data_IF_995377254323
#
_entry.id   IF_995377254323
#
_cell.length_a   1.000
_cell.length_b   1.000
_cell.length_c   1.000
_cell.angle_alpha   90.00
_cell.angle_beta   90.00
_cell.angle_gamma   90.00
#
_symmetry.space_group_name_H-M   'P 1'
#
loop_
_entity.id
_entity.type
_entity.pdbx_description
1 polymer ?
#
# COMPACT_ATOMS: atom_id res chain seq x y z
N UNK A 1 -2.46 -24.03 10.77
CA UNK A 1 -1.35 -23.59 11.64
C UNK A 1 -1.98 -23.39 12.79
N UNK A 2 -1.51 -23.80 14.26
CA UNK A 2 -1.92 -23.57 15.45
C UNK A 2 -1.44 -21.86 16.15
N UNK A 3 -1.94 -21.74 17.01
CA UNK A 3 -2.18 -20.11 17.49
C UNK A 3 -0.17 -19.63 18.50
N UNK A 4 0.26 -20.85 18.86
CA UNK A 4 1.63 -21.25 19.30
C UNK A 4 2.35 -21.17 18.54
N UNK A 5 2.04 -21.03 16.85
CA UNK A 5 3.33 -21.32 15.49
C UNK A 5 3.04 -19.73 15.42
N UNK A 6 2.13 -19.38 15.64
CA UNK A 6 2.06 -17.79 14.98
C UNK A 6 2.97 -16.67 15.95
N UNK A 7 2.46 -17.00 17.11
CA UNK A 7 3.12 -16.36 18.19
C UNK A 7 4.68 -16.54 18.41
N UNK A 8 5.15 -17.76 18.01
CA UNK A 8 6.34 -18.34 18.33
C UNK A 8 7.07 -17.32 16.85
N UNK A 9 6.40 -17.00 15.48
CA UNK A 9 6.76 -16.56 14.41
C UNK A 9 7.23 -14.93 14.80
N UNK A 10 6.15 -14.67 15.64
CA UNK A 10 6.32 -13.40 16.08
C UNK A 10 7.45 -12.87 16.69
N UNK A 11 7.84 -13.58 17.33
CA UNK A 11 8.82 -13.49 18.22
C UNK A 11 10.13 -13.78 17.45
N UNK A 12 9.95 -14.50 16.47
CA UNK A 12 11.33 -15.02 15.86
C UNK A 12 11.70 -13.59 14.45
N UNK A 13 11.04 -12.74 14.06
CA UNK A 13 10.94 -11.55 12.73
C UNK A 13 11.62 -10.01 13.93
N UNK A 14 13.50 -10.12 13.57
CA UNK A 14 13.94 -9.08 14.15
C UNK A 14 13.49 -7.66 13.45
N UNK A 15 12.87 -7.67 12.18
CA UNK A 15 12.28 -6.30 11.49
C UNK A 15 11.05 -6.17 12.00
N UNK A 16 10.71 -4.83 12.92
CA UNK A 16 8.92 -4.47 12.76
C UNK A 16 8.41 -3.99 11.64
N UNK A 17 9.15 -3.26 10.68
CA UNK A 17 8.42 -2.69 9.86
C UNK A 17 9.52 -2.47 8.21
N UNK A 18 9.51 -3.07 6.87
CA UNK A 18 10.44 -2.34 5.93
C UNK A 18 9.41 -1.65 5.05
N UNK A 19 10.02 -0.12 5.32
CA UNK A 19 9.00 0.96 4.27
C UNK A 19 9.78 0.51 2.66
N UNK A 20 8.88 0.14 2.09
CA UNK A 20 9.68 0.23 0.53
C UNK A 20 9.82 1.60 -0.68
N UNK A 21 10.36 2.11 -0.66
CA UNK A 21 9.79 3.09 -2.21
C UNK A 21 9.79 2.34 -3.33
N UNK A 22 8.64 2.07 -3.84
CA UNK A 22 8.70 1.54 -5.44
C UNK A 22 8.32 2.29 -6.48
N UNK A 23 8.21 3.68 -6.14
CA UNK A 23 8.76 4.49 -6.97
C UNK A 23 8.62 5.92 -6.78
N UNK A 24 9.59 6.69 -7.41
CA UNK A 24 9.61 7.92 -7.04
C UNK A 24 8.71 9.07 -8.02
N UNK A 25 8.23 8.44 -9.08
CA UNK A 25 7.51 9.32 -10.16
C UNK A 25 6.06 9.47 -9.43
N UNK A 26 4.98 10.13 -9.70
CA UNK A 26 3.72 10.81 -9.44
C UNK A 26 3.03 11.64 -9.67
N UNK A 27 1.76 11.24 -10.14
CA UNK A 27 0.73 12.13 -11.27
C UNK A 27 0.81 13.59 -10.62
N UNK A 28 1.00 14.41 -9.38
CA UNK A 28 0.64 15.41 -8.89
C UNK A 28 2.30 16.09 -8.32
N UNK A 29 2.74 17.04 -8.44
CA UNK A 29 3.71 18.11 -7.83
C UNK A 29 3.68 18.86 -6.93
N UNK A 30 3.16 17.87 -5.85
CA UNK A 30 2.95 18.83 -4.60
C UNK A 30 3.76 19.78 -3.70
N UNK A 31 3.44 20.87 -3.53
CA UNK A 31 3.95 21.70 -2.81
C UNK A 31 4.84 21.82 -1.84
N UNK A 32 4.30 20.50 -0.72
CA UNK A 32 4.60 20.24 0.24
C UNK A 32 5.38 18.97 -0.21
N UNK A 33 5.63 18.39 -1.41
CA UNK A 33 6.82 17.22 -1.39
C UNK A 33 7.94 17.50 -1.60
N UNK A 34 9.23 16.84 -1.36
CA UNK A 34 10.44 17.42 -1.32
C UNK A 34 10.82 16.68 -3.43
N UNK A 35 10.14 16.07 -3.88
CA UNK A 35 9.94 16.27 -4.97
C UNK A 35 9.65 17.45 -6.18
N UNK A 36 8.78 18.27 -5.48
CA UNK A 36 8.80 19.92 -5.61
C UNK A 36 9.96 20.98 -5.62
N UNK A 37 10.21 20.69 -3.93
CA UNK A 37 11.50 21.31 -3.39
C UNK A 37 12.83 21.35 -4.17
N UNK A 38 13.05 20.05 -4.41
CA UNK A 38 14.36 19.25 -4.94
C UNK A 38 14.38 19.08 -6.61
N UNK A 39 13.30 19.67 -6.97
CA UNK A 39 12.79 19.39 -8.42
C UNK A 39 14.17 19.22 -9.37
N UNK A 40 15.24 20.48 -9.33
CA UNK A 40 16.14 20.56 -10.26
C UNK A 40 17.10 19.37 -10.15
N UNK A 41 17.02 18.44 -8.76
CA UNK A 41 17.93 17.23 -8.58
C UNK A 41 17.35 16.13 -8.89
N UNK A 42 16.39 16.16 -8.72
CA UNK A 42 15.03 14.98 -8.35
C UNK A 42 15.27 13.70 -9.54
N UNK A 43 15.83 12.59 -9.02
CA UNK A 43 15.62 11.64 -10.17
C UNK A 43 14.20 10.96 -10.21
N UNK A 44 13.71 10.63 -11.19
CA UNK A 44 12.69 9.59 -11.15
C UNK A 44 13.08 8.52 -11.32
N UNK A 45 12.10 7.14 -10.76
CA UNK A 45 13.52 5.95 -10.60
C UNK A 45 11.63 4.97 -10.02
N UNK A 46 11.94 4.04 -10.52
CA UNK A 46 11.06 2.80 -10.03
C UNK A 46 11.76 1.54 -9.87
N UNK A 47 11.30 1.05 -8.83
CA UNK A 47 11.66 -0.15 -8.38
C UNK A 47 11.66 -1.15 -9.13
N UNK A 48 12.64 -1.76 -9.39
CA UNK A 48 13.16 -2.77 -10.51
C UNK A 48 12.52 -4.46 -9.85
N UNK A 49 12.58 -5.66 -10.60
CA UNK A 49 11.95 -6.78 -9.92
C UNK A 49 13.51 -7.45 -9.49
N UNK A 50 14.60 -6.77 -10.15
CA UNK A 50 15.82 -7.30 -9.78
C UNK A 50 16.22 -6.89 -8.03
N UNK A 51 16.22 -5.56 -7.94
CA UNK A 51 16.38 -4.64 -7.06
C UNK A 51 14.85 -5.63 -5.90
N UNK A 52 13.71 -5.40 -6.16
CA UNK A 52 12.80 -6.29 -5.81
C UNK A 52 13.06 -7.44 -4.55
N UNK A 53 13.64 -8.52 -5.63
CA UNK A 53 13.99 -9.62 -5.26
C UNK A 53 15.37 -9.41 -4.02
N UNK A 54 15.89 -8.60 -3.94
CA UNK A 54 16.67 -8.04 -2.92
C UNK A 54 15.75 -7.93 -1.68
N UNK A 55 15.01 -6.76 -1.68
CA UNK A 55 13.65 -6.46 -1.09
C UNK A 55 13.48 -7.37 -0.41
N UNK A 56 12.90 -8.64 -0.97
CA UNK A 56 12.17 -9.68 -1.03
C UNK A 56 12.54 -10.81 0.13
N UNK A 57 13.87 -11.13 -0.10
CA UNK A 57 14.80 -12.11 0.90
C UNK A 57 14.57 -11.55 2.29
N UNK A 58 14.45 -10.19 2.72
CA UNK A 58 14.04 -9.82 4.17
C UNK A 58 12.52 -9.99 4.48
N UNK A 59 11.65 -10.32 3.54
CA UNK A 59 10.35 -10.34 4.11
C UNK A 59 10.06 -11.72 5.53
N UNK A 60 10.59 -13.03 5.22
CA UNK A 60 10.55 -13.79 5.89
C UNK A 60 11.01 -12.93 7.81
N UNK A 61 12.12 -11.94 7.45
CA UNK A 61 12.35 -11.56 8.88
C UNK A 61 11.67 -10.32 9.57
N UNK A 62 10.24 -9.67 8.34
CA UNK A 62 9.78 -8.66 8.73
C UNK A 62 8.04 -8.89 9.28
N UNK A 63 7.89 -8.31 10.33
CA UNK A 63 6.35 -8.35 10.76
C UNK A 63 5.44 -7.22 9.77
N UNK A 64 6.11 -6.32 8.96
CA UNK A 64 5.12 -4.67 8.20
C UNK A 64 5.92 -4.97 6.97
N UNK A 65 5.51 -4.75 6.51
CA UNK A 65 5.83 -3.81 4.14
C UNK A 65 5.04 -3.06 4.74
N UNK A 66 5.00 -1.72 4.50
CA UNK A 66 4.72 -0.43 4.11
C UNK A 66 5.02 0.08 2.50
N UNK A 67 4.22 -0.32 1.45
CA UNK A 67 4.50 -0.26 0.23
C UNK A 67 4.14 1.45 -0.08
N UNK A 68 5.24 2.27 -0.16
CA UNK A 68 4.93 3.57 -0.88
C UNK A 68 6.35 4.15 -1.37
N UNK A 69 6.44 5.61 -1.37
CA UNK A 69 7.57 6.81 -1.37
C UNK A 69 7.17 8.05 -1.57
N UNK A 70 8.46 8.84 -2.08
CA UNK A 70 7.82 9.96 -2.16
C UNK A 70 7.25 10.04 -3.87
N UNK A 71 6.99 9.07 -4.49
CA UNK A 71 5.92 9.09 -5.44
C UNK A 71 4.43 8.58 -5.17
N UNK A 72 3.59 8.34 -6.39
CA UNK A 72 2.28 7.15 -6.42
C UNK A 72 2.34 6.40 -6.63
N UNK A 73 2.51 4.78 -5.03
CA UNK A 73 2.49 3.74 -5.62
C UNK A 73 1.98 3.16 -6.17
N UNK A 74 0.67 3.42 -6.74
CA UNK A 74 -0.42 2.61 -7.58
C UNK A 74 0.47 3.26 -9.16
N UNK A 75 1.02 3.97 -9.33
CA UNK A 75 1.48 4.30 -10.85
C UNK A 75 2.29 2.52 -11.33
N UNK A 76 2.62 1.75 -9.95
CA UNK A 76 3.36 0.46 -10.19
C UNK A 76 2.75 -0.30 -10.89
N UNK A 77 3.23 -0.64 -11.87
CA UNK A 77 2.78 -2.23 -12.74
C UNK A 77 2.67 -3.39 -12.08
N UNK A 78 3.98 -3.55 -10.83
CA UNK A 78 4.22 -4.83 -10.28
C UNK A 78 3.90 -4.75 -8.70
N UNK A 79 3.23 -3.40 -8.27
CA UNK A 79 2.67 -3.17 -6.72
C UNK A 79 1.60 -4.59 -6.78
N UNK A 80 1.03 -4.92 -7.67
CA UNK A 80 -0.02 -5.74 -7.34
C UNK A 80 0.53 -7.01 -6.32
N UNK A 81 2.08 -8.03 -7.36
CA UNK A 81 2.58 -8.62 -7.51
C UNK A 81 4.15 -8.52 -5.65
N UNK A 82 3.72 -7.44 -5.71
CA UNK A 82 4.89 -7.68 -4.74
C UNK A 82 3.63 -7.58 -3.27
N UNK A 83 2.78 -7.22 -3.33
CA UNK A 83 1.77 -6.92 -2.16
C UNK A 83 1.67 -8.59 -1.87
N UNK A 84 1.18 -9.37 -2.60
CA UNK A 84 1.07 -10.74 -2.97
C UNK A 84 2.38 -11.56 -2.39
N UNK A 85 3.47 -11.25 -2.76
CA UNK A 85 5.21 -11.66 -2.32
C UNK A 85 4.70 -11.72 -0.35
N UNK A 86 4.90 -10.07 -0.18
CA UNK A 86 4.96 -9.83 1.23
C UNK A 86 3.88 -10.77 2.16
N UNK A 87 2.23 -10.80 1.62
CA UNK A 87 1.45 -11.60 2.36
C UNK A 87 1.68 -13.50 2.45
N UNK A 88 2.58 -13.51 1.38
CA UNK A 88 2.75 -15.09 1.28
C UNK A 88 4.18 -15.10 2.00
N UNK A 89 4.99 -14.19 1.98
CA UNK A 89 5.70 -14.18 3.35
C UNK A 89 5.40 -14.33 4.98
N UNK A 90 3.98 -13.80 4.91
CA UNK A 90 2.89 -13.77 6.34
C UNK A 90 3.51 -12.04 7.00
N UNK A 91 3.71 -11.40 5.95
CA UNK A 91 3.86 -10.02 6.54
C UNK A 91 1.96 -9.37 6.83
N UNK A 92 2.14 -8.46 7.67
CA UNK A 92 0.91 -7.32 6.86
C UNK A 92 1.70 -6.69 6.66
N UNK A 93 0.84 -6.30 5.47
CA UNK A 93 1.03 -5.25 4.05
C UNK A 93 -0.12 -3.63 4.24
N UNK A 94 0.53 -2.45 4.23
CA UNK A 94 0.26 -1.47 4.14
C UNK A 94 0.46 -0.79 2.63
N UNK A 95 -0.26 0.23 2.24
CA UNK A 95 0.34 0.96 1.13
C UNK A 95 -0.26 2.34 1.32
N UNK A 96 0.24 3.37 1.30
CA UNK A 96 0.70 5.16 0.95
C UNK A 96 0.36 5.52 -0.36
N UNK A 97 -0.96 6.42 -0.15
CA UNK A 97 -1.59 7.02 -1.44
C UNK A 97 -1.74 7.63 -1.54
N UNK A 98 -1.74 8.95 -2.47
CA UNK A 98 -2.28 10.50 -2.67
C UNK A 98 -3.77 10.18 -2.78
N UNK A 99 -4.36 9.01 -3.54
CA UNK A 99 -5.45 8.80 -3.53
C UNK A 99 -6.44 8.52 -5.37
N UNK A 100 -5.64 9.26 -5.70
CA UNK A 100 -6.54 9.40 -6.96
C UNK A 100 -6.77 8.26 -8.01
N UNK A 101 -5.67 7.61 -7.43
CA UNK A 101 -5.78 6.01 -8.43
C UNK A 101 -6.85 4.95 -7.62
N UNK A 102 -7.54 5.14 -6.68
CA UNK A 102 -8.28 3.68 -5.65
C UNK A 102 -9.23 3.61 -6.60
N UNK A 103 -9.98 4.35 -7.07
CA UNK A 103 -11.45 3.60 -8.00
C UNK A 103 -10.27 2.93 -8.99
N UNK A 104 -9.45 3.50 -9.67
CA UNK A 104 -8.97 2.36 -11.22
C UNK A 104 -8.30 1.05 -10.25
N UNK A 105 -7.28 1.51 -8.93
CA UNK A 105 -7.16 0.25 -8.45
C UNK A 105 -7.37 -1.06 -7.57
N UNK A 106 -9.04 -0.53 -7.35
CA UNK A 106 -9.96 -1.00 -6.51
C UNK A 106 -9.81 -2.54 -6.71
N UNK A 107 -10.02 -3.26 -8.10
CA UNK A 107 -10.28 -4.60 -7.85
C UNK A 107 -9.07 -5.43 -7.80
N UNK A 108 -8.06 -4.82 -7.38
CA UNK A 108 -6.32 -5.42 -6.86
C UNK A 108 -6.53 -5.27 -5.65
N UNK A 109 -6.69 -4.13 -5.15
CA UNK A 109 -6.52 -3.91 -4.10
C UNK A 109 -7.52 -4.70 -3.01
N UNK A 110 -9.17 -5.03 -3.28
CA UNK A 110 -9.83 -5.66 -2.75
C UNK A 110 -9.64 -7.27 -3.39
N UNK A 111 -8.26 -7.61 -3.53
CA UNK A 111 -8.01 -9.19 -3.73
C UNK A 111 -7.43 -9.81 -2.39
N UNK A 112 -7.30 -8.34 -1.35
CA UNK A 112 -7.28 -8.97 0.09
C UNK A 112 -5.66 -9.41 0.15
N UNK A 113 -4.57 -8.70 -0.72
CA UNK A 113 -3.25 -8.93 -0.22
C UNK A 113 -2.64 -7.29 0.39
N UNK A 114 -3.85 -6.60 0.84
CA UNK A 114 -3.19 -4.97 1.26
C UNK A 114 -4.12 -5.03 2.30
N UNK A 115 -3.82 -4.96 4.19
CA UNK A 115 -4.14 -4.96 4.85
C UNK A 115 -4.63 -3.10 5.60
N UNK A 116 -3.84 -2.63 4.73
CA UNK A 116 -4.39 -1.07 5.43
C UNK A 116 -3.88 -0.22 3.81
N UNK A 117 -5.05 0.69 4.00
CA UNK A 117 -4.93 1.71 2.88
C UNK A 117 -4.89 3.08 3.64
N UNK A 118 -3.34 3.74 3.27
CA UNK A 118 -3.24 5.27 4.05
C UNK A 118 -3.25 6.08 3.11
N UNK A 119 -4.18 7.07 2.98
CA UNK A 119 -4.45 8.14 2.18
C UNK A 119 -4.08 9.73 2.53
N UNK A 120 -3.02 9.93 1.64
CA UNK A 120 -2.10 11.41 2.09
C UNK A 120 -3.52 11.95 1.87
N UNK A 121 -3.63 12.97 2.90
CA UNK A 121 -4.60 14.41 2.40
C UNK A 121 -4.00 15.20 3.39
N UNK A 122 -3.92 17.09 3.38
CA UNK A 122 -3.57 17.75 4.07
C UNK A 122 -4.43 19.28 4.31
N UNK A 123 -4.82 19.18 5.82
CA UNK A 123 -5.68 20.10 5.90
C UNK A 123 -7.32 19.69 5.41
N UNK A 124 -7.62 21.31 5.72
CA UNK A 124 -9.13 21.30 4.68
C UNK A 124 -9.01 21.55 3.25
N UNK A 125 -10.45 21.70 2.70
CA UNK A 125 -10.49 21.59 1.20
C UNK A 125 -9.36 22.23 0.61
N UNK A 126 -9.64 23.83 0.92
CA UNK A 126 -8.60 24.62 0.60
C UNK A 126 -6.96 24.63 0.53
N UNK A 127 -6.38 24.29 1.82
CA UNK A 127 -5.47 23.54 2.13
C UNK A 127 -4.86 22.90 1.45
N UNK A 128 -5.90 21.21 1.25
CA UNK A 128 -5.59 20.33 0.28
C UNK A 128 -5.34 20.57 -0.96
N UNK A 129 -5.83 21.47 -1.62
CA UNK A 129 -5.69 21.92 -3.28
C UNK A 129 -4.73 22.87 -3.47
N UNK A 130 -4.00 23.71 -2.31
CA UNK A 130 -3.21 24.70 -2.49
C UNK A 130 -1.80 23.37 -2.16
N UNK A 131 -1.62 22.85 -1.34
CA UNK A 131 -0.72 22.27 -0.93
C UNK A 131 -0.36 20.58 -1.48
N UNK A 132 -1.59 20.42 -2.52
CA UNK A 132 -1.29 19.20 -3.14
C UNK A 132 -1.99 19.46 -4.40
N UNK A 133 -1.60 20.14 -5.32
CA UNK A 133 -1.59 20.53 -6.72
C UNK A 133 -2.96 20.02 -7.45
N UNK A 134 -3.83 21.25 -6.75
CA UNK A 134 -5.37 20.81 -7.15
C UNK A 134 -5.86 19.91 -6.47
N UNK A 135 -5.15 19.10 -5.92
CA UNK A 135 -6.52 17.70 -5.25
C UNK A 135 -7.79 18.33 -4.79
N UNK A 136 -8.41 17.38 -4.88
CA UNK A 136 -9.83 17.75 -4.36
C UNK A 136 -10.31 17.02 -3.36
N UNK A 137 -10.27 17.27 -1.91
CA UNK A 137 -10.13 16.52 -0.95
C UNK A 137 -11.07 15.59 -1.08
N UNK A 138 -12.73 15.94 -1.47
CA UNK A 138 -13.54 15.59 -1.37
C UNK A 138 -13.82 14.26 -2.22
N UNK A 139 -12.84 14.93 -3.29
CA UNK A 139 -12.79 13.20 -4.29
C UNK A 139 -12.25 12.18 -3.91
N UNK A 140 -11.25 12.20 -3.19
CA UNK A 140 -10.40 11.76 -2.42
C UNK A 140 -10.65 11.15 -1.59
N UNK A 141 -11.52 11.51 -0.52
CA UNK A 141 -12.47 11.28 0.77
C UNK A 141 -13.65 9.96 0.03
N UNK A 142 -14.16 10.59 -1.16
CA UNK A 142 -15.59 9.70 -1.53
C UNK A 142 -14.58 8.50 -1.82
N UNK A 143 -13.33 8.80 -2.83
CA UNK A 143 -13.20 7.30 -3.37
C UNK A 143 -12.06 6.20 -2.02
N UNK A 144 -11.81 6.59 -1.20
CA UNK A 144 -11.57 5.76 0.06
C UNK A 144 -12.90 5.34 0.51
N UNK A 145 -13.80 5.94 0.77
CA UNK A 145 -15.25 5.91 1.38
C UNK A 145 -15.49 4.89 0.13
N UNK A 146 -15.94 4.59 -0.38
CA UNK A 146 -16.48 3.63 -1.66
C UNK A 146 -15.20 1.98 -1.89
N UNK A 147 -14.07 2.46 -1.62
CA UNK A 147 -13.26 1.50 -1.46
C UNK A 147 -12.99 0.98 -0.13
N UNK A 148 -13.13 1.46 0.85
CA UNK A 148 -13.88 0.94 2.26
C UNK A 148 -15.10 0.26 2.57
N UNK A 149 -16.17 0.42 1.94
CA UNK A 149 -17.42 -0.01 1.47
C UNK A 149 -17.66 -1.33 0.94
N UNK A 150 -17.28 -1.36 -0.26
CA UNK A 150 -16.55 -2.78 -0.56
C UNK A 150 -15.37 -3.35 -0.05
N UNK A 151 -14.71 -3.13 0.61
CA UNK A 151 -14.18 -3.70 0.88
C UNK A 151 -14.69 -4.77 2.34
N UNK A 152 -15.77 -3.74 2.71
CA UNK A 152 -16.28 -4.48 4.08
C UNK A 152 -17.38 -5.20 3.37
N UNK A 153 -18.12 -5.03 2.39
CA UNK A 153 -19.25 -6.20 1.85
C UNK A 153 -19.07 -7.55 2.51
N UNK A 154 -19.65 -8.32 3.02
CA UNK A 154 -19.44 -9.57 3.59
C UNK A 154 -19.99 -10.50 2.41
N UNK A 155 -20.07 -10.26 0.91
CA UNK A 155 -19.92 -11.38 0.15
C UNK A 155 -18.67 -11.59 -0.19
N UNK A 156 -17.78 -10.14 -0.49
CA UNK A 156 -16.24 -9.90 -0.88
C UNK A 156 -15.54 -10.68 0.14
N UNK A 157 -15.78 -10.55 1.26
CA UNK A 157 -15.04 -11.14 2.78
C UNK A 157 -15.02 -12.09 2.61
N UNK A 158 -16.31 -12.85 2.46
CA UNK A 158 -16.83 -14.43 2.32
C UNK A 158 -15.70 -14.90 1.08
N UNK A 159 -15.81 -14.52 0.01
CA UNK A 159 -15.30 -15.15 -1.31
C UNK A 159 -13.52 -15.25 -1.29
N UNK A 160 -12.94 -13.72 -0.23
CA UNK A 160 -11.49 -13.87 0.46
C UNK A 160 -11.07 -14.95 1.03
N UNK A 161 -12.61 -15.62 1.58
CA UNK A 161 -11.88 -16.82 3.35
C UNK A 161 -12.29 -17.49 1.98
N UNK A 162 -12.79 -17.92 1.24
CA UNK A 162 -12.91 -19.27 0.04
C UNK A 162 -12.16 -19.56 -1.32
N UNK A 163 -11.60 -18.53 -1.36
CA UNK A 163 -10.75 -18.60 -2.32
C UNK A 163 -8.77 -19.03 -1.81
N UNK A 164 -9.08 -18.85 -0.42
CA UNK A 164 -7.62 -19.79 0.12
C UNK A 164 -6.64 -19.84 1.06
N UNK A 165 -7.43 -18.33 2.40
CA UNK A 165 -6.78 -17.85 3.38
C UNK A 165 -7.59 -17.70 4.72
N UNK A 166 -8.65 -18.90 4.97
CA UNK A 166 -8.61 -19.42 6.22
C UNK A 166 -9.28 -20.90 6.05
N UNK A 167 -8.25 -22.34 6.04
CA UNK A 167 -8.86 -23.30 5.81
C UNK A 167 -8.95 -23.43 7.89
N UNK A 168 -10.42 -23.96 7.49
CA UNK A 168 -11.19 -24.39 8.63
C UNK A 168 -11.02 -23.93 9.77
N UNK A 169 -11.90 -23.20 11.12
CA UNK A 169 -11.39 -22.91 12.28
C UNK A 169 -13.40 -22.43 12.07
N UNK A 170 -14.15 -23.65 12.28
CA UNK A 170 -15.23 -24.09 13.01
C UNK A 170 -15.30 -25.50 13.80
#
# INVERSE_FOLDING_TARGET
MSILDRLRRRHRRPLRALQVEVTSRCVRRCAICPRSSLAETWREGDLDDALWKVVAADLELTDHVQLQGWGEPLLHRLLPAWARDARAAGCTVGLTTNGDLLEEAASWLLEGDVDQIVVSVAGNADNHAALRDGSQLESVLAAAGNLARRGADPALVRERMHRGRCGELW
#
